data_IF_213275819321
#
_entry.id   IF_213275819321
#
_cell.length_a   1.000
_cell.length_b   1.000
_cell.length_c   1.000
_cell.angle_alpha   90.00
_cell.angle_beta   90.00
_cell.angle_gamma   90.00
#
_symmetry.space_group_name_H-M   'P 1'
#
loop_
_entity.id
_entity.type
_entity.pdbx_description
1 polymer ?
#
# COMPACT_ATOMS: atom_id res chain seq x y z
N UNK A 1 1.58 14.25 -59.21
CA UNK A 1 0.20 14.71 -59.02
C UNK A 1 0.20 14.83 -57.52
N UNK A 2 0.62 15.72 -57.31
CA UNK A 2 -0.78 17.13 -56.34
C UNK A 2 -0.54 16.78 -55.34
N UNK A 3 0.05 16.67 -53.99
CA UNK A 3 -0.07 16.93 -52.62
C UNK A 3 -1.33 17.81 -52.43
N UNK A 4 -2.59 17.11 -51.80
CA UNK A 4 -3.77 17.55 -51.72
C UNK A 4 -3.58 18.57 -50.23
N UNK A 5 -2.53 19.18 -50.02
CA UNK A 5 -2.35 20.08 -48.84
C UNK A 5 -3.25 21.47 -49.00
N UNK A 6 -4.28 21.08 -48.14
CA UNK A 6 -5.62 22.22 -48.34
C UNK A 6 -4.95 23.57 -47.31
N UNK A 7 -5.11 24.49 -48.15
CA UNK A 7 -5.29 26.20 -48.00
C UNK A 7 -5.73 26.61 -46.66
N UNK A 8 -5.15 26.76 -45.50
CA UNK A 8 -5.46 27.02 -44.59
C UNK A 8 -6.56 27.98 -44.33
N UNK A 9 -6.35 29.12 -45.16
CA UNK A 9 -7.81 30.27 -45.27
C UNK A 9 -8.69 30.25 -45.46
N UNK A 10 -8.86 28.33 -46.27
CA UNK A 10 -10.13 27.79 -47.00
C UNK A 10 -10.52 27.12 -46.73
N UNK A 11 -10.25 25.95 -45.59
CA UNK A 11 -10.81 25.07 -44.46
C UNK A 11 -11.76 25.82 -43.31
N UNK A 12 -13.29 25.48 -44.16
CA UNK A 12 -14.49 26.20 -42.80
C UNK A 12 -14.30 25.13 -41.95
N UNK A 13 -14.19 26.38 -40.67
CA UNK A 13 -13.96 25.19 -39.59
C UNK A 13 -13.07 25.51 -38.22
N UNK A 14 -12.52 26.50 -38.60
CA UNK A 14 -11.41 27.25 -37.51
C UNK A 14 -12.19 28.27 -37.32
N UNK A 15 -12.74 28.65 -36.16
CA UNK A 15 -13.46 29.48 -35.71
C UNK A 15 -12.23 30.36 -35.23
N UNK A 16 -11.45 32.09 -35.72
CA UNK A 16 -10.29 32.66 -34.95
C UNK A 16 -11.02 33.01 -34.02
N UNK A 17 -10.24 32.26 -32.88
CA UNK A 17 -10.54 32.47 -31.92
C UNK A 17 -11.74 31.56 -31.11
N UNK A 18 -11.07 30.32 -30.68
CA UNK A 18 -11.61 29.52 -29.40
C UNK A 18 -11.14 28.88 -28.57
N UNK A 19 -9.81 30.23 -27.53
CA UNK A 19 -9.74 29.89 -26.44
C UNK A 19 -10.97 29.50 -25.40
N UNK A 20 -10.64 28.65 -24.77
CA UNK A 20 -11.61 28.15 -23.90
C UNK A 20 -11.12 28.61 -22.21
N UNK A 21 -12.52 29.68 -21.58
CA UNK A 21 -11.96 30.24 -20.96
C UNK A 21 -11.46 29.53 -19.70
N UNK A 22 -10.19 30.02 -19.38
CA UNK A 22 -9.46 28.72 -18.18
C UNK A 22 -10.40 29.43 -16.68
N UNK A 23 -11.01 27.55 -17.23
CA UNK A 23 -12.09 27.54 -15.56
C UNK A 23 -11.44 26.51 -15.16
N UNK A 24 -10.85 26.18 -13.68
CA UNK A 24 -10.33 25.66 -12.97
C UNK A 24 -8.72 25.16 -13.12
N UNK A 25 -8.08 25.69 -12.93
CA UNK A 25 -6.60 24.61 -12.41
C UNK A 25 -6.92 23.71 -12.19
N UNK A 26 -6.36 22.55 -12.64
CA UNK A 26 -6.79 21.02 -12.51
C UNK A 26 -6.41 21.49 -10.59
N UNK A 27 -7.40 20.57 -9.63
CA UNK A 27 -7.80 20.65 -8.11
C UNK A 27 -5.91 20.20 -8.29
N UNK A 28 -5.01 21.09 -7.67
CA UNK A 28 -3.66 19.84 -7.51
C UNK A 28 -3.58 19.10 -7.40
N UNK A 29 -3.20 18.14 -8.25
CA UNK A 29 -2.84 16.61 -8.69
C UNK A 29 -2.81 15.81 -6.97
N UNK A 30 -4.02 15.00 -6.92
CA UNK A 30 -3.66 14.61 -5.29
C UNK A 30 -2.35 14.49 -4.66
N UNK A 31 -2.12 15.40 -4.12
CA UNK A 31 -0.62 15.73 -3.91
C UNK A 31 -0.18 13.78 -3.37
N UNK A 32 0.55 13.48 -3.67
CA UNK A 32 1.39 12.01 -3.03
C UNK A 32 2.15 12.60 -1.81
N UNK A 33 1.77 13.76 -1.23
CA UNK A 33 1.43 14.02 -0.19
C UNK A 33 0.97 13.20 1.01
N UNK A 34 0.31 12.17 0.37
CA UNK A 34 -0.26 10.86 1.15
C UNK A 34 0.25 9.69 1.44
N UNK A 35 1.29 9.80 0.29
CA UNK A 35 2.46 8.07 0.01
C UNK A 35 2.95 8.18 1.39
N UNK A 36 3.08 8.92 2.22
CA UNK A 36 4.07 8.71 3.71
C UNK A 36 3.36 9.41 5.03
N UNK A 37 1.97 8.79 4.82
CA UNK A 37 1.71 8.98 6.46
C UNK A 37 2.83 8.24 7.26
N UNK A 38 3.15 9.53 8.38
CA UNK A 38 4.43 9.07 9.36
C UNK A 38 4.01 7.79 9.70
N UNK A 39 4.69 6.22 9.40
CA UNK A 39 4.92 4.66 9.84
C UNK A 39 5.02 4.80 11.15
N UNK A 40 4.03 4.40 12.13
CA UNK A 40 4.15 4.46 13.79
C UNK A 40 5.71 3.79 13.73
N UNK A 41 6.07 4.41 14.48
CA UNK A 41 7.68 3.76 14.80
C UNK A 41 7.98 2.34 16.10
N UNK A 42 7.41 1.31 15.32
CA UNK A 42 7.05 0.41 15.74
C UNK A 42 8.56 -0.59 15.93
N UNK A 43 9.88 -0.11 15.53
CA UNK A 43 11.23 -0.57 15.61
C UNK A 43 11.17 -1.41 17.13
N UNK A 44 11.06 -0.84 18.30
CA UNK A 44 10.87 -1.12 19.64
C UNK A 44 10.23 -1.76 20.63
N UNK A 45 8.95 -1.82 19.73
CA UNK A 45 8.03 -2.50 20.60
C UNK A 45 7.29 -3.83 20.47
N UNK A 46 7.64 -4.84 20.93
CA UNK A 46 7.15 -6.27 20.75
C UNK A 46 5.52 -6.27 21.36
N UNK A 47 4.65 -6.82 20.31
CA UNK A 47 3.10 -6.45 21.04
C UNK A 47 3.35 -7.52 22.20
N UNK A 48 2.16 -7.07 23.33
CA UNK A 48 2.25 -7.83 24.50
C UNK A 48 1.27 -8.88 24.29
N UNK A 49 0.21 -9.14 23.19
CA UNK A 49 0.04 -10.60 22.15
C UNK A 49 0.28 -11.31 22.04
N UNK A 50 2.27 -10.32 21.28
CA UNK A 50 3.41 -11.57 21.13
C UNK A 50 3.67 -12.25 22.07
N UNK A 51 4.08 -11.47 23.31
CA UNK A 51 4.97 -11.63 24.87
C UNK A 51 3.75 -13.34 25.37
N UNK A 52 2.15 -12.74 25.34
CA UNK A 52 1.47 -13.59 25.90
C UNK A 52 1.79 -15.39 24.99
N UNK A 53 1.89 -15.00 23.43
CA UNK A 53 2.10 -16.28 22.69
C UNK A 53 2.86 -16.88 22.90
N UNK A 54 4.13 -16.16 23.13
CA UNK A 54 5.40 -16.71 23.63
C UNK A 54 5.40 -17.83 25.06
N UNK A 55 5.08 -17.23 25.68
CA UNK A 55 4.39 -17.29 27.39
C UNK A 55 3.76 -18.40 27.43
N UNK A 56 2.58 -18.65 26.40
CA UNK A 56 0.94 -19.64 26.13
C UNK A 56 2.25 -20.74 25.64
N UNK A 57 3.20 -20.54 24.77
CA UNK A 57 3.73 -21.71 24.03
C UNK A 57 4.27 -22.19 24.67
N UNK A 58 5.32 -21.46 25.68
CA UNK A 58 6.39 -22.19 26.76
C UNK A 58 6.20 -22.75 27.46
N UNK A 59 4.81 -22.82 28.38
CA UNK A 59 3.83 -23.59 29.14
C UNK A 59 3.23 -24.88 28.60
N UNK A 60 2.56 -24.73 26.95
CA UNK A 60 2.65 -25.90 26.62
C UNK A 60 3.58 -26.76 26.27
N UNK A 61 4.63 -26.46 25.86
CA UNK A 61 5.86 -26.83 25.38
C UNK A 61 6.42 -27.86 26.61
N UNK A 62 6.50 -27.03 27.90
CA UNK A 62 6.90 -27.77 29.27
C UNK A 62 6.15 -28.74 29.62
N UNK A 63 4.92 -28.58 29.56
CA UNK A 63 3.81 -29.61 29.60
C UNK A 63 4.16 -31.02 28.54
N UNK A 64 4.10 -30.63 27.72
CA UNK A 64 4.74 -31.96 26.63
C UNK A 64 5.82 -32.18 27.18
N UNK A 65 7.05 -31.95 27.29
CA UNK A 65 8.02 -32.21 28.04
C UNK A 65 7.89 -33.21 29.30
N UNK A 66 6.99 -32.53 30.15
CA UNK A 66 6.77 -33.34 31.42
C UNK A 66 6.32 -34.40 31.16
N UNK A 67 5.36 -34.62 30.59
CA UNK A 67 4.75 -36.02 30.23
C UNK A 67 5.15 -36.73 29.43
N UNK A 68 5.51 -36.48 28.27
CA UNK A 68 6.78 -37.55 28.00
C UNK A 68 7.95 -37.80 28.76
N UNK A 69 8.69 -37.28 29.72
CA UNK A 69 9.88 -37.79 30.63
C UNK A 69 9.02 -39.17 31.80
N UNK A 70 7.81 -38.30 32.23
CA UNK A 70 6.97 -39.16 32.63
C UNK A 70 6.43 -40.53 31.88
N UNK A 71 6.07 -40.66 30.92
CA UNK A 71 6.00 -41.83 30.31
C UNK A 71 6.99 -42.38 30.20
N UNK A 72 7.97 -41.86 29.64
CA UNK A 72 9.28 -42.75 29.53
C UNK A 72 10.04 -43.40 30.85
N UNK A 73 9.98 -42.60 32.18
CA UNK A 73 10.11 -43.15 33.19
C UNK A 73 9.33 -44.62 33.73
N UNK A 74 8.00 -44.56 33.11
CA UNK A 74 6.85 -45.32 33.63
C UNK A 74 6.75 -46.26 32.90
N UNK A 75 7.49 -46.59 31.44
CA UNK A 75 7.83 -47.57 31.04
C UNK A 75 9.31 -48.12 30.89
N UNK A 76 10.36 -47.70 31.00
CA UNK A 76 11.28 -48.59 31.60
C UNK A 76 11.70 -48.96 32.79
#
# INVERSE_FOLDING_TARGET
MTSMDPDPSRTPGLEPGGGVAPGTTPPETAQTSGLSAPEPDTRHRFPITGIAAIVVTAIVVGLFIVVAVALLVSLG
#
